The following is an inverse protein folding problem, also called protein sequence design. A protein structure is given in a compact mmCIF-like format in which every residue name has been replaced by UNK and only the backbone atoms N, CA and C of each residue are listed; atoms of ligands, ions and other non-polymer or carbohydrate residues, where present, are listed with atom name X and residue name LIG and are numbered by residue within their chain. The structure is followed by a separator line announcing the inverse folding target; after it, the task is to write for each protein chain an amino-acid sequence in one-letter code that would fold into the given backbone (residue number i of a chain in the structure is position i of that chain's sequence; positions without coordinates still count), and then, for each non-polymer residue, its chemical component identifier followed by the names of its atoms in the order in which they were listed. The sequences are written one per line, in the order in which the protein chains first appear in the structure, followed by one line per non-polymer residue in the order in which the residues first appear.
data_IF_307672420473
#
_entry.id   IF_307672420473
#
_cell.length_a   1.000
_cell.length_b   1.000
_cell.length_c   1.000
_cell.angle_alpha   90.00
_cell.angle_beta   90.00
_cell.angle_gamma   90.00
#
_symmetry.space_group_name_H-M   'P 1'
#
loop_
_entity.id
_entity.type
_entity.pdbx_description
1 polymer ?
#
# COMPACT_ATOMS: atom_id res chain seq x y z
N UNK A 1 -18.21 -16.79 -25.03
CA UNK A 1 -17.41 -15.93 -24.12
C UNK A 1 -18.20 -14.30 -24.20
N UNK A 2 -18.06 -14.08 -22.87
CA UNK A 2 -18.76 -13.07 -22.10
C UNK A 2 -17.99 -11.38 -22.34
N UNK A 3 -17.10 -11.57 -22.81
CA UNK A 3 -16.26 -10.37 -23.11
C UNK A 3 -16.32 -9.55 -24.45
N UNK A 4 -17.23 -9.95 -25.24
CA UNK A 4 -17.39 -9.89 -26.56
C UNK A 4 -15.90 -10.39 -28.07
N UNK A 5 -15.28 -10.92 -27.67
CA UNK A 5 -14.33 -11.04 -27.89
C UNK A 5 -14.62 -12.72 -29.19
N UNK A 6 -14.10 -12.72 -30.90
CA UNK A 6 -13.85 -14.25 -31.04
C UNK A 6 -12.66 -14.72 -30.22
N UNK A 7 -13.03 -16.44 -30.60
CA UNK A 7 -11.93 -17.28 -29.80
C UNK A 7 -10.91 -17.13 -30.91
N UNK A 8 -10.51 -16.44 -32.06
CA UNK A 8 -9.65 -16.44 -32.56
C UNK A 8 -8.81 -14.90 -31.91
N UNK A 9 -9.47 -14.18 -31.97
CA UNK A 9 -8.76 -12.34 -31.08
C UNK A 9 -8.57 -12.91 -29.52
N UNK A 10 -9.14 -13.75 -29.36
CA UNK A 10 -9.26 -14.19 -27.44
C UNK A 10 -7.86 -14.78 -27.52
N UNK A 11 -7.44 -16.28 -28.33
CA UNK A 11 -6.23 -16.67 -28.69
C UNK A 11 -5.49 -16.17 -28.80
N UNK A 12 -5.01 -15.14 -29.86
CA UNK A 12 -4.07 -14.18 -30.00
C UNK A 12 -3.95 -13.31 -29.00
N UNK A 13 -4.36 -12.72 -28.12
CA UNK A 13 -3.93 -11.63 -26.75
C UNK A 13 -3.26 -13.11 -25.74
N UNK A 14 -4.17 -13.78 -25.51
CA UNK A 14 -3.31 -15.27 -24.93
C UNK A 14 -2.11 -15.18 -25.35
N UNK A 15 -1.97 -15.34 -26.30
CA UNK A 15 -0.39 -15.74 -27.10
C UNK A 15 -0.38 -17.18 -27.46
N UNK A 16 -1.69 -17.34 -27.31
CA UNK A 16 -2.17 -19.28 -27.58
C UNK A 16 -2.62 -19.54 -29.09
N UNK A 17 -2.56 -20.52 -29.67
CA UNK A 17 -3.32 -20.94 -31.01
C UNK A 17 -4.69 -20.93 -31.01
N UNK A 18 -5.61 -20.52 -31.74
CA UNK A 18 -6.92 -21.14 -31.36
C UNK A 18 -7.08 -22.25 -31.03
N UNK A 19 -6.97 -23.24 -31.91
CA UNK A 19 -6.66 -24.72 -32.10
C UNK A 19 -6.50 -24.92 -30.33
N UNK A 20 -5.64 -24.54 -29.54
CA UNK A 20 -4.98 -24.80 -28.45
C UNK A 20 -6.24 -24.37 -27.37
N UNK A 21 -6.64 -22.81 -27.61
CA UNK A 21 -7.75 -22.96 -26.78
C UNK A 21 -9.06 -23.68 -26.79
N UNK A 22 -9.60 -23.62 -28.47
CA UNK A 22 -10.54 -24.89 -28.10
C UNK A 22 -10.03 -26.16 -27.89
N UNK A 23 -9.45 -26.47 -27.84
CA UNK A 23 -8.74 -28.15 -27.47
C UNK A 23 -9.08 -28.30 -25.57
N UNK A 24 -8.66 -27.20 -24.90
CA UNK A 24 -8.92 -26.91 -23.47
C UNK A 24 -10.29 -26.56 -23.41
N UNK A 25 -10.89 -25.48 -24.13
CA UNK A 25 -12.64 -25.49 -23.94
C UNK A 25 -13.18 -26.81 -24.11
N UNK A 26 -12.96 -27.66 -24.83
CA UNK A 26 -13.66 -29.20 -25.28
C UNK A 26 -13.06 -29.95 -24.49
N UNK A 27 -11.94 -29.77 -23.25
CA UNK A 27 -11.35 -30.63 -22.50
C UNK A 27 -10.79 -31.83 -22.48
N UNK A 28 -10.35 -31.70 -24.20
CA UNK A 28 -9.59 -32.87 -24.86
C UNK A 28 -8.02 -32.83 -23.53
N UNK A 29 -7.56 -31.80 -23.41
CA UNK A 29 -6.03 -31.66 -22.79
C UNK A 29 -6.51 -31.07 -21.16
N UNK A 30 -6.02 -31.01 -20.49
CA UNK A 30 -5.17 -30.57 -19.22
C UNK A 30 -4.64 -29.41 -19.26
N UNK A 31 -5.43 -28.25 -18.77
CA UNK A 31 -4.62 -26.83 -19.14
C UNK A 31 -3.13 -26.91 -17.83
N UNK A 32 -2.34 -26.84 -18.59
CA UNK A 32 -0.89 -26.49 -17.79
C UNK A 32 -1.29 -25.19 -16.60
N UNK A 33 -1.01 -25.20 -15.53
CA UNK A 33 -0.70 -24.27 -14.51
C UNK A 33 -0.34 -23.05 -15.11
N UNK A 34 0.91 -22.89 -15.79
CA UNK A 34 1.69 -21.71 -16.13
C UNK A 34 0.90 -21.08 -17.45
N UNK A 35 -0.01 -21.98 -18.02
CA UNK A 35 -0.62 -20.94 -19.49
C UNK A 35 -1.76 -21.06 -18.48
N UNK A 36 -2.35 -21.22 -17.57
CA UNK A 36 -3.56 -20.86 -16.53
C UNK A 36 -3.26 -19.32 -16.23
N UNK A 37 -2.24 -19.00 -15.63
CA UNK A 37 -2.29 -18.44 -14.91
C UNK A 37 -2.17 -17.16 -15.82
N UNK A 38 -1.31 -17.38 -17.25
CA UNK A 38 -1.01 -16.29 -18.84
C UNK A 38 -2.49 -16.01 -19.08
N UNK A 39 -3.55 -17.37 -18.68
CA UNK A 39 -5.04 -17.03 -19.35
C UNK A 39 -5.81 -16.20 -18.49
N UNK A 40 -5.77 -15.89 -17.03
CA UNK A 40 -6.44 -15.63 -16.07
C UNK A 40 -5.60 -14.53 -16.11
N UNK A 41 -4.51 -13.67 -16.31
CA UNK A 41 -3.97 -12.71 -16.41
C UNK A 41 -5.05 -11.94 -17.22
N UNK A 42 -4.81 -12.73 -18.71
CA UNK A 42 -4.97 -12.11 -20.33
C UNK A 42 -6.92 -11.28 -19.80
N UNK A 43 -7.22 -12.72 -19.26
CA UNK A 43 -8.58 -12.27 -19.10
C UNK A 43 -8.69 -10.64 -17.85
N UNK A 44 -8.18 -10.62 -16.91
CA UNK A 44 -7.84 -9.63 -15.96
C UNK A 44 -7.37 -8.01 -17.03
N UNK A 45 -6.47 -8.31 -17.67
CA UNK A 45 -6.15 -7.64 -18.97
C UNK A 45 -7.53 -7.06 -19.68
N UNK A 46 -8.59 -7.67 -20.30
CA UNK A 46 -9.70 -7.32 -20.60
C UNK A 46 -10.70 -6.98 -19.79
N UNK A 47 -10.69 -6.69 -18.61
CA UNK A 47 -11.14 -6.19 -17.42
C UNK A 47 -12.52 -7.26 -16.89
N UNK A 48 -11.74 -8.49 -16.69
CA UNK A 48 -12.41 -9.60 -15.89
C UNK A 48 -11.08 -9.94 -14.65
N UNK A 49 -11.86 -9.97 -13.42
CA UNK A 49 -11.36 -10.90 -12.27
C UNK A 49 -12.00 -12.14 -12.20
N UNK A 50 -10.97 -12.76 -11.72
CA UNK A 50 -11.05 -14.30 -11.26
C UNK A 50 -9.51 -15.17 -10.72
N UNK A 51 -9.99 -16.38 -10.40
CA UNK A 51 -8.52 -17.26 -10.24
C UNK A 51 -8.47 -18.83 -10.77
N UNK A 52 -7.07 -18.53 -10.87
CA UNK A 52 -7.14 -20.24 -11.63
C UNK A 52 -7.27 -21.40 -10.96
N UNK A 53 -7.79 -20.88 -9.53
CA UNK A 53 -8.28 -22.33 -9.13
C UNK A 53 -10.26 -22.31 -10.05
N UNK A 54 -11.08 -20.95 -9.79
CA UNK A 54 -12.09 -21.44 -10.67
C UNK A 54 -12.07 -22.08 -11.88
N UNK A 55 -11.14 -21.33 -12.31
CA UNK A 55 -10.89 -22.16 -13.96
C UNK A 55 -10.70 -23.83 -13.59
N UNK A 56 -9.91 -23.98 -12.35
CA UNK A 56 -9.52 -25.50 -12.59
C UNK A 56 -10.84 -26.64 -11.57
N UNK A 57 -11.22 -25.98 -11.13
CA UNK A 57 -11.53 -26.91 -9.76
C UNK A 57 -13.13 -26.51 -9.25
N UNK A 58 -13.47 -25.00 -10.15
CA UNK A 58 -14.76 -24.30 -9.52
C UNK A 58 -14.51 -23.57 -7.62
N UNK A 59 -13.45 -23.78 -7.24
CA UNK A 59 -13.09 -23.09 -6.20
C UNK A 59 -12.38 -21.89 -6.66
N UNK A 60 -12.40 -20.78 -4.85
CA UNK A 60 -12.09 -20.08 -5.34
C UNK A 60 -12.88 -18.52 -6.33
N UNK A 61 -12.03 -17.52 -6.88
CA UNK A 61 -13.07 -16.36 -7.45
C UNK A 61 -13.25 -16.16 -8.73
N UNK A 62 -14.70 -16.65 -8.99
CA UNK A 62 -15.60 -16.39 -10.17
C UNK A 62 -15.39 -15.17 -10.80
N UNK A 63 -15.28 -15.66 -12.31
CA UNK A 63 -15.44 -14.31 -13.45
C UNK A 63 -16.32 -13.22 -13.00
N UNK A 64 -15.54 -12.16 -12.79
CA UNK A 64 -16.28 -10.80 -12.21
C UNK A 64 -15.88 -9.78 -13.22
N UNK A 65 -17.03 -8.42 -13.79
CA UNK A 65 -16.30 -7.71 -14.04
C UNK A 65 -14.88 -6.57 -12.72
N UNK A 66 -14.08 -6.32 -13.90
CA UNK A 66 -13.55 -5.05 -13.20
C UNK A 66 -14.06 -3.68 -13.36
N UNK A 67 -14.48 -3.06 -12.20
CA UNK A 67 -14.58 -1.45 -12.39
C UNK A 67 -13.12 -0.90 -12.66
N UNK A 68 -12.76 0.36 -13.47
CA UNK A 68 -11.59 0.75 -14.35
C UNK A 68 -11.43 1.39 -12.69
N UNK A 69 -11.61 1.89 -11.97
CA UNK A 69 -11.59 2.26 -10.30
C UNK A 69 -10.84 1.01 -9.57
N UNK A 70 -11.23 -0.15 -9.45
CA UNK A 70 -10.72 -0.86 -9.24
C UNK A 70 -9.15 -1.69 -10.39
N UNK A 71 -8.91 -1.12 -10.50
CA UNK A 71 -8.06 -1.36 -11.47
C UNK A 71 -6.57 -0.75 -10.89
N UNK A 72 -7.15 0.49 -11.24
CA UNK A 72 -6.31 1.63 -10.67
C UNK A 72 -5.58 2.00 -9.35
N UNK A 73 -6.75 1.16 -8.44
CA UNK A 73 -6.63 1.17 -7.29
C UNK A 73 -5.64 -0.31 -7.03
N UNK A 74 -6.01 -1.09 -7.22
CA UNK A 74 -5.08 -2.35 -7.51
C UNK A 74 -3.59 -2.04 -7.78
N UNK A 75 -3.12 -1.50 -9.34
CA UNK A 75 -2.26 -1.05 -9.31
C UNK A 75 -1.28 -0.31 -9.03
N UNK A 76 -1.88 0.88 -8.23
CA UNK A 76 -1.03 1.94 -7.11
C UNK A 76 -1.08 0.97 -6.20
N UNK A 77 -2.02 0.33 -5.01
CA UNK A 77 -1.66 -0.73 -4.47
C UNK A 77 -0.48 -1.26 -3.94
N UNK A 78 -0.29 -2.30 -5.59
CA UNK A 78 1.39 -2.75 -5.97
C UNK A 78 2.35 -2.04 -6.01
N UNK A 79 1.87 -0.85 -6.77
CA UNK A 79 3.46 -0.10 -6.48
C UNK A 79 3.79 0.78 -5.42
N UNK A 80 2.85 0.96 -4.40
CA UNK A 80 2.76 1.55 -2.86
C UNK A 80 3.86 0.49 -2.16
N UNK A 81 3.13 -1.19 -2.38
CA UNK A 81 4.04 -2.09 -1.56
C UNK A 81 5.50 -2.54 -2.32
N UNK A 82 5.32 -2.32 -4.12
CA UNK A 82 7.14 -1.99 -4.24
C UNK A 82 7.88 -1.05 -3.63
N UNK A 83 7.73 0.43 -3.73
CA UNK A 83 7.83 1.45 -2.89
C UNK A 83 8.25 0.96 -1.42
N UNK A 84 7.32 0.34 -0.76
CA UNK A 84 7.69 0.12 0.66
C UNK A 84 8.79 -1.19 0.96
N UNK A 85 8.50 -1.93 0.22
CA UNK A 85 9.57 -3.02 -0.02
C UNK A 85 11.09 -3.07 -0.15
N UNK A 86 11.30 -1.58 -1.06
CA UNK A 86 12.57 -1.40 -1.77
C UNK A 86 12.69 -0.25 -0.11
N UNK A 87 12.06 0.92 0.00
CA UNK A 87 12.66 1.67 1.21
C UNK A 87 12.78 0.51 2.56
N UNK A 88 12.17 -0.93 2.87
CA UNK A 88 12.94 -1.66 3.65
C UNK A 88 14.03 -2.39 3.72
N UNK A 89 14.57 -3.06 2.15
CA UNK A 89 15.58 -3.30 2.00
C UNK A 89 16.34 -2.54 1.50
N UNK A 90 16.50 -1.41 1.42
CA UNK A 90 17.41 -0.07 0.98
C UNK A 90 18.02 0.43 2.22
N UNK A 91 17.49 0.16 3.33
CA UNK A 91 17.86 1.49 4.40
C UNK A 91 18.15 0.26 5.81
N UNK A 92 18.51 0.37 6.99
CA UNK A 92 18.74 -0.07 8.14
C UNK A 92 17.73 0.20 9.01
N UNK A 93 17.14 -0.70 9.66
CA UNK A 93 16.39 -0.64 10.94
C UNK A 93 15.05 0.40 10.11
N UNK A 94 14.69 0.21 8.85
CA UNK A 94 13.44 1.00 8.68
C UNK A 94 12.21 0.56 9.52
N UNK A 95 11.37 2.22 9.40
CA UNK A 95 10.21 1.70 10.05
C UNK A 95 9.23 3.02 8.73
N UNK A 96 7.78 2.33 8.70
CA UNK A 96 7.10 2.50 7.80
C UNK A 96 5.68 2.46 8.65
N UNK A 97 5.19 4.07 8.62
CA UNK A 97 3.80 3.80 9.04
C UNK A 97 2.66 4.87 8.45
N UNK A 98 1.08 4.36 8.59
CA UNK A 98 0.55 5.10 8.39
C UNK A 98 -0.35 6.02 8.95
N UNK A 99 -0.52 7.26 8.17
CA UNK A 99 -1.37 8.38 8.70
C UNK A 99 -2.72 8.19 8.68
N UNK A 100 -2.96 8.12 10.37
CA UNK A 100 -4.62 7.23 10.61
C UNK A 100 -5.27 8.84 11.24
N UNK A 101 -4.78 10.26 11.86
CA UNK A 101 -5.62 11.16 12.39
C UNK A 101 -5.53 12.46 10.93
N UNK A 102 -5.85 13.58 12.00
CA UNK A 102 -5.91 14.65 10.92
C UNK A 102 -4.67 15.50 11.61
N UNK A 103 -3.98 15.13 12.67
CA UNK A 103 -3.15 15.90 13.73
C UNK A 103 -1.79 16.82 12.77
N UNK A 104 -1.47 15.55 11.77
CA UNK A 104 -0.27 16.27 10.76
C UNK A 104 -0.77 16.98 9.62
N UNK A 105 -2.19 16.98 9.30
CA UNK A 105 -2.28 18.02 8.33
C UNK A 105 -1.61 19.43 8.56
N UNK A 106 -1.03 20.19 7.46
CA UNK A 106 -1.57 20.35 6.29
C UNK A 106 -0.55 19.25 5.59
N UNK A 107 0.89 19.08 6.40
CA UNK A 107 2.15 18.20 5.75
C UNK A 107 1.72 16.74 5.62
N UNK A 108 1.15 16.08 6.20
CA UNK A 108 1.00 14.34 6.06
C UNK A 108 -0.66 14.37 6.37
N UNK A 109 -1.45 13.34 5.22
CA UNK A 109 -2.86 13.55 4.82
C UNK A 109 -3.32 12.23 5.54
N UNK A 110 -4.44 11.91 5.98
CA UNK A 110 -5.20 10.58 6.75
C UNK A 110 -5.05 9.53 5.40
N UNK A 111 -4.07 8.29 5.49
CA UNK A 111 -4.29 7.42 4.36
C UNK A 111 -2.43 7.10 3.58
N UNK A 112 -1.80 8.11 4.24
CA UNK A 112 -0.36 8.59 3.47
C UNK A 112 0.65 7.64 4.20
N UNK A 113 1.48 6.89 3.73
CA UNK A 113 2.63 6.35 4.44
C UNK A 113 3.45 7.13 4.25
N UNK A 114 4.53 7.45 5.65
CA UNK A 114 5.42 7.94 6.38
C UNK A 114 6.58 7.03 6.61
N UNK A 115 7.84 7.12 6.11
CA UNK A 115 9.02 6.53 6.28
C UNK A 115 10.13 6.95 7.23
N UNK A 116 10.99 6.52 7.82
CA UNK A 116 12.17 6.36 8.41
C UNK A 116 13.22 5.66 8.50
N UNK A 117 14.18 5.70 9.16
CA UNK A 117 14.93 5.02 9.94
C UNK A 117 15.23 4.92 11.61
N UNK A 118 14.96 4.03 12.17
CA UNK A 118 14.74 3.77 13.43
C UNK A 118 16.49 4.01 13.91
N UNK A 119 16.51 4.98 15.17
CA UNK A 119 17.38 5.16 16.33
C UNK A 119 17.25 5.23 17.32
N UNK A 120 18.31 5.16 18.18
CA UNK A 120 17.64 4.92 19.88
C UNK A 120 17.64 6.56 19.98
N UNK A 121 16.92 6.62 21.18
CA UNK A 121 16.80 7.83 22.09
C UNK A 121 17.69 8.80 21.91
N UNK A 122 18.84 8.46 22.52
CA UNK A 122 19.62 8.87 22.50
C UNK A 122 20.19 10.40 21.13
N UNK A 123 19.86 9.97 20.13
CA UNK A 123 19.88 10.81 18.75
C UNK A 123 18.79 11.82 18.72
N UNK A 124 17.60 11.92 19.36
CA UNK A 124 16.37 12.61 19.48
C UNK A 124 16.57 14.10 19.28
N UNK A 125 17.82 14.23 20.07
CA UNK A 125 17.84 15.51 20.20
C UNK A 125 17.75 16.36 18.78
N UNK A 126 18.63 15.78 18.06
CA UNK A 126 19.37 15.97 16.34
C UNK A 126 17.96 16.06 15.53
N UNK A 127 16.60 15.66 15.89
CA UNK A 127 15.40 15.91 14.95
C UNK A 127 14.85 17.05 15.74
N UNK A 128 14.94 17.55 16.67
CA UNK A 128 14.40 18.63 17.33
C UNK A 128 14.12 19.46 16.32
N UNK A 129 12.66 19.98 16.00
CA UNK A 129 11.79 20.31 14.55
C UNK A 129 11.65 19.92 13.90
N UNK A 130 11.94 18.56 13.33
CA UNK A 130 11.39 18.14 12.65
C UNK A 130 10.12 16.83 12.42
N UNK A 131 9.72 16.09 11.46
CA UNK A 131 9.08 15.68 11.97
C UNK A 131 9.39 14.20 12.05
N UNK A 132 8.39 13.52 12.97
CA UNK A 132 9.76 12.37 13.35
C UNK A 132 8.44 11.10 13.39
N UNK A 133 8.89 9.68 13.50
CA UNK A 133 7.95 8.62 13.41
C UNK A 133 8.54 8.14 14.86
N UNK A 134 8.01 8.43 16.25
CA UNK A 134 8.36 8.53 17.65
C UNK A 134 7.63 6.88 17.78
N UNK A 135 8.40 5.72 18.74
CA UNK A 135 7.92 5.03 19.68
C UNK A 135 7.65 5.15 21.05
N UNK A 136 7.41 5.49 21.60
CA UNK A 136 6.91 5.84 22.65
C UNK A 136 7.29 4.24 24.11
N UNK A 137 7.60 4.56 25.27
CA UNK A 137 7.84 3.38 26.34
C UNK A 137 6.13 2.47 26.27
N UNK A 138 5.33 3.28 26.08
CA UNK A 138 4.05 2.78 26.54
C UNK A 138 3.81 1.65 25.02
N UNK A 139 4.67 1.71 23.98
CA UNK A 139 4.12 0.87 22.88
C UNK A 139 3.93 1.42 22.15
N UNK A 140 3.28 2.77 21.67
CA UNK A 140 2.14 3.44 20.91
C UNK A 140 3.58 4.38 20.14
N UNK A 141 3.14 4.09 18.55
CA UNK A 141 3.49 4.82 17.44
C UNK A 141 3.11 5.94 16.92
N UNK A 142 3.87 7.24 17.12
CA UNK A 142 2.44 8.75 16.27
C UNK A 142 3.92 9.10 15.82
N UNK A 143 3.15 9.50 14.91
CA UNK A 143 3.84 10.89 14.16
C UNK A 143 3.93 12.13 13.95
N UNK A 144 4.89 13.02 14.77
CA UNK A 144 4.56 14.57 15.27
C UNK A 144 5.53 14.96 14.65
N UNK A 145 5.88 16.53 15.11
CA UNK A 145 6.93 17.42 15.62
C UNK A 145 7.55 17.49 16.71
N UNK A 146 8.83 16.77 16.59
CA UNK A 146 9.68 16.60 17.73
C UNK A 146 9.88 17.95 18.54
N UNK A 147 9.69 18.25 19.81
CA UNK A 147 10.07 19.54 20.48
C UNK A 147 10.42 18.97 21.95
N UNK A 148 11.85 20.10 22.47
CA UNK A 148 12.51 19.55 23.68
C UNK A 148 11.03 20.03 25.10
N UNK A 149 11.34 18.59 25.47
CA UNK A 149 10.81 18.60 27.09
C UNK A 149 10.42 19.54 27.94
N UNK A 150 10.12 19.76 29.41
CA UNK A 150 10.95 20.46 30.30
C UNK A 150 11.57 19.72 31.24
N UNK A 151 11.41 18.10 31.35
CA UNK A 151 12.72 17.42 31.96
C UNK A 151 13.75 16.80 30.66
N UNK A 152 14.61 16.06 31.26
CA UNK A 152 16.20 15.78 30.80
C UNK A 152 15.50 14.52 30.30
N UNK A 153 15.87 14.11 28.55
CA UNK A 153 15.34 13.06 28.47
C UNK A 153 14.13 12.83 27.83
N UNK A 154 12.95 14.08 28.12
CA UNK A 154 12.25 13.83 27.65
C UNK A 154 11.41 14.59 26.56
N UNK A 155 10.52 14.79 25.70
CA UNK A 155 10.05 15.50 24.73
C UNK A 155 8.58 15.35 24.20
N UNK A 156 8.26 16.72 24.26
CA UNK A 156 6.93 16.93 23.55
C UNK A 156 6.53 16.87 22.19
N UNK A 157 5.53 16.17 22.04
CA UNK A 157 5.03 15.48 20.63
C UNK A 157 3.93 16.30 19.91
N UNK A 158 4.04 17.30 18.92
CA UNK A 158 3.46 18.51 18.49
C UNK A 158 2.24 17.93 17.50
N UNK A 159 1.28 17.98 17.52
CA UNK A 159 0.18 18.19 16.04
C UNK A 159 0.71 19.18 15.19
N UNK A 160 0.66 19.50 14.32
CA UNK A 160 0.91 20.75 13.22
C UNK A 160 -0.71 20.96 13.06
N UNK A 161 -1.23 20.32 12.63
CA UNK A 161 -3.13 20.86 13.11
C UNK A 161 -3.37 21.30 13.90
N UNK A 162 -3.72 22.46 13.63
CA UNK A 162 -4.04 23.68 15.26
C UNK A 162 -5.51 23.29 15.49
N UNK A 163 -6.26 22.71 14.63
CA UNK A 163 -7.61 22.30 13.88
C UNK A 163 -8.05 21.24 14.08
N UNK A 164 -7.04 19.94 15.00
CA UNK A 164 -7.62 19.09 14.90
C UNK A 164 -8.32 18.64 15.78
N UNK A 165 -8.99 17.54 15.29
CA UNK A 165 -10.75 16.68 16.07
C UNK A 165 -10.00 15.68 17.09
N UNK A 166 -8.26 15.39 17.35
CA UNK A 166 -7.68 14.23 17.87
C UNK A 166 -7.48 15.03 19.30
N UNK A 167 -8.71 13.95 20.24
CA UNK A 167 -8.30 14.85 21.30
C UNK A 167 -6.81 14.64 21.86
N UNK A 168 -6.15 14.09 21.31
CA UNK A 168 -4.85 14.18 21.79
C UNK A 168 -3.57 15.03 21.13
N UNK A 169 -4.05 16.23 20.92
CA UNK A 169 -3.27 17.07 19.85
C UNK A 169 -1.93 17.14 20.16
N UNK A 170 -1.55 17.71 21.60
CA UNK A 170 -0.10 17.55 21.96
C UNK A 170 0.16 16.63 23.09
N UNK A 171 1.04 15.84 22.96
CA UNK A 171 1.37 15.29 23.91
C UNK A 171 2.63 15.47 24.68
N UNK A 172 3.07 15.98 26.33
CA UNK A 172 4.10 16.72 26.56
C UNK A 172 4.95 15.90 27.45
N UNK A 173 6.15 15.96 27.61
CA UNK A 173 7.37 15.04 28.31
C UNK A 173 7.10 13.76 28.35
N UNK A 174 7.27 13.10 27.18
CA UNK A 174 7.07 11.98 26.78
C UNK A 174 8.43 11.39 26.91
N UNK A 175 8.34 9.94 27.44
CA UNK A 175 9.35 9.09 27.29
C UNK A 175 9.16 8.25 26.40
N UNK A 176 10.29 8.54 25.34
CA UNK A 176 10.58 7.98 23.83
C UNK A 176 11.33 6.74 23.71
N UNK A 177 11.09 5.71 23.27
CA UNK A 177 11.65 4.44 22.93
C UNK A 177 13.01 4.70 21.66
N UNK A 178 11.99 4.86 20.94
CA UNK A 178 13.11 4.93 19.61
C UNK A 178 12.11 5.83 18.80
N UNK A 179 12.98 6.80 17.96
CA UNK A 179 12.56 7.92 16.95
C UNK A 179 12.89 7.23 16.04
N UNK A 180 12.77 8.29 14.45
CA UNK A 180 12.92 8.06 12.92
C UNK A 180 12.80 9.83 12.87
N UNK A 181 13.06 9.94 11.88
CA UNK A 181 12.91 11.38 10.80
C UNK A 181 12.44 10.63 9.86
N UNK A 182 11.25 11.63 9.23
CA UNK A 182 10.39 11.44 8.37
C UNK A 182 11.37 11.96 7.25
N UNK A 183 11.54 10.70 6.66
CA UNK A 183 12.41 11.01 5.35
C UNK A 183 11.73 10.45 3.91
N UNK A 184 10.88 9.55 4.22
CA UNK A 184 10.47 9.46 2.43
C UNK A 184 8.84 9.59 2.95
N UNK A 185 8.08 10.05 2.17
CA UNK A 185 6.14 9.70 2.09
C UNK A 185 5.87 9.05 0.63
N UNK A 186 4.74 8.52 0.49
CA UNK A 186 3.80 8.32 -0.37
C UNK A 186 2.49 8.49 0.20
N UNK A 187 1.90 9.37 -1.13
CA UNK A 187 0.66 9.78 -0.41
C UNK A 187 -0.34 8.69 -1.32
N UNK A 188 -1.65 8.64 -0.94
CA UNK A 188 -1.90 7.82 -1.76
C UNK A 188 -2.85 8.71 -3.06
N UNK A 189 -3.14 8.76 -4.30
CA UNK A 189 -3.48 9.32 -5.69
C UNK A 189 -5.16 9.33 -4.73
N UNK A 190 -5.61 10.60 -5.11
CA UNK A 190 -7.19 10.55 -5.00
C UNK A 190 -7.28 10.73 -6.38
N UNK A 191 -8.70 9.94 -7.05
CA UNK A 191 -8.98 9.65 -8.49
C UNK A 191 -9.26 11.18 -8.83
N UNK A 192 -8.97 11.90 -9.63
CA UNK A 192 -9.62 12.65 -10.15
C UNK A 192 -10.66 13.00 -10.60
N UNK A 193 -11.99 12.65 -9.71
CA UNK A 193 -13.66 12.33 -10.29
C UNK A 193 -13.80 13.37 -11.61
N UNK A 194 -13.86 12.76 -12.67
CA UNK A 194 -14.60 13.05 -13.67
C UNK A 194 -15.97 13.27 -13.46
N UNK A 195 -16.70 14.32 -12.75
CA UNK A 195 -18.04 14.27 -12.59
C UNK A 195 -18.74 14.15 -14.80
#
# INVERSE_FOLDING_TARGET
MQLGFSRREFADKCGFSAATLQAWEDGRYPVPKKSMVKYVQTLFDCGLATSPEWFLNGEGLPPRPINKFSMSTIAEKDAILREINFFETENKNPIITVITDDTMLPFYSVGDYVGGKLVPVDYAERYIGTFCIIKLVTGETVVRKLRPGSEEGRFNLISTNLDTNSPVACLLNCEVAQIAQVIWHRKIELPLEIE
#
